data_IF_888410384118
#
_entry.id   IF_888410384118
#
_cell.length_a   1.000
_cell.length_b   1.000
_cell.length_c   1.000
_cell.angle_alpha   90.00
_cell.angle_beta   90.00
_cell.angle_gamma   90.00
#
_symmetry.space_group_name_H-M   'P 1'
#
loop_
_entity.id
_entity.type
_entity.pdbx_description
1 polymer ?
#
# COMPACT_ATOMS: atom_id res chain seq x y z
N UNK A 1 -12.83 14.08 -5.16
CA UNK A 1 -13.42 13.29 -3.86
C UNK A 1 -13.55 12.64 -3.02
N UNK A 2 -13.12 12.90 -1.33
CA UNK A 2 -12.59 12.20 -0.59
C UNK A 2 -12.48 11.17 -0.22
N UNK A 3 -13.87 10.30 -0.31
CA UNK A 3 -13.50 8.93 0.30
C UNK A 3 -13.31 8.27 1.56
N UNK A 4 -13.62 9.44 2.37
CA UNK A 4 -13.53 9.21 3.80
C UNK A 4 -13.84 7.72 4.76
N UNK A 5 -15.13 7.30 4.05
CA UNK A 5 -15.50 5.71 4.57
C UNK A 5 -14.72 5.00 4.08
N UNK A 6 -14.12 5.20 2.61
CA UNK A 6 -13.30 3.62 1.91
C UNK A 6 -12.51 3.69 3.24
N UNK A 7 -11.75 5.03 2.90
CA UNK A 7 -10.48 5.49 4.01
C UNK A 7 -10.12 4.73 5.27
N UNK A 8 -11.37 4.67 6.31
CA UNK A 8 -12.00 3.87 7.46
C UNK A 8 -11.79 2.71 6.92
N UNK A 9 -12.60 2.36 6.10
CA UNK A 9 -12.72 0.78 5.98
C UNK A 9 -11.27 0.03 5.37
N UNK A 10 -10.77 0.78 4.75
CA UNK A 10 -9.21 0.51 4.27
C UNK A 10 -8.32 -0.16 5.34
N UNK A 11 -8.47 0.96 6.18
CA UNK A 11 -7.14 1.41 7.36
C UNK A 11 -7.85 0.00 8.25
N UNK A 12 -9.54 -0.67 8.70
CA UNK A 12 -9.61 -1.22 9.65
C UNK A 12 -9.54 -2.59 9.23
N UNK A 13 -9.59 -3.16 7.72
CA UNK A 13 -9.55 -4.18 7.37
C UNK A 13 -8.14 -5.37 6.94
N UNK A 14 -7.13 -3.89 6.39
CA UNK A 14 -6.02 -3.94 5.30
C UNK A 14 -4.52 -3.60 6.26
N UNK A 15 -5.06 -2.29 6.77
CA UNK A 15 -3.45 -1.68 7.21
C UNK A 15 -3.53 -2.10 8.67
N UNK A 16 -4.65 -1.74 9.79
CA UNK A 16 -4.21 -2.21 10.71
C UNK A 16 -4.10 -3.03 11.81
N UNK A 17 -3.85 -3.88 12.38
CA UNK A 17 -3.77 -4.63 13.21
C UNK A 17 -5.23 -4.78 14.08
N UNK A 18 -5.88 -6.03 14.23
CA UNK A 18 -7.11 -6.35 14.47
C UNK A 18 -6.51 -6.47 16.29
N UNK A 19 -8.29 -6.45 16.10
CA UNK A 19 -8.38 -6.00 17.92
C UNK A 19 -7.87 -7.39 18.53
N UNK A 20 -7.94 -8.53 18.19
CA UNK A 20 -7.64 -9.62 18.89
C UNK A 20 -5.74 -9.69 19.05
N UNK A 21 -5.14 -9.55 17.87
CA UNK A 21 -3.83 -9.33 17.49
C UNK A 21 -3.72 -7.96 18.41
N UNK A 22 -4.00 -7.10 18.74
CA UNK A 22 -3.63 -5.88 19.77
C UNK A 22 -3.63 -5.98 21.49
N UNK A 23 -4.84 -6.81 21.68
CA UNK A 23 -5.08 -7.79 23.11
C UNK A 23 -4.11 -8.63 23.07
N UNK A 24 -3.74 -9.58 22.45
CA UNK A 24 -2.78 -10.72 22.15
C UNK A 24 -1.75 -9.71 22.67
N UNK A 25 -1.32 -8.81 22.30
CA UNK A 25 0.24 -8.30 22.35
C UNK A 25 0.49 -8.03 23.30
N UNK A 26 -0.85 -6.86 24.16
CA UNK A 26 -0.74 -6.16 25.65
C UNK A 26 -0.67 -7.30 26.48
N UNK A 27 -1.51 -8.27 26.20
CA UNK A 27 -1.38 -9.59 27.28
C UNK A 27 0.23 -9.75 27.80
N UNK A 28 0.91 -10.54 26.29
CA UNK A 28 2.10 -10.64 26.15
C UNK A 28 2.94 -9.64 27.08
N UNK A 29 2.83 -8.17 26.88
CA UNK A 29 3.59 -7.61 27.42
C UNK A 29 3.60 -7.70 28.94
N UNK A 30 2.23 -7.55 29.68
CA UNK A 30 2.26 -7.67 30.80
C UNK A 30 2.78 -9.17 31.19
N UNK A 31 2.48 -10.04 30.86
CA UNK A 31 3.41 -11.13 31.09
C UNK A 31 4.62 -11.10 31.36
N UNK A 32 5.29 -10.81 30.17
CA UNK A 32 6.81 -10.08 29.92
C UNK A 32 7.07 -9.28 31.68
N UNK A 33 6.76 -8.30 31.69
CA UNK A 33 6.61 -7.21 32.44
C UNK A 33 6.82 -8.03 34.00
N UNK A 34 5.67 -9.24 34.23
CA UNK A 34 5.42 -9.94 35.29
C UNK A 34 6.64 -10.52 35.97
N UNK A 35 6.98 -11.57 34.26
CA UNK A 35 8.30 -12.10 34.79
C UNK A 35 9.56 -11.55 35.08
N UNK A 36 9.83 -10.47 34.50
CA UNK A 36 11.16 -9.14 34.53
C UNK A 36 11.12 -9.05 36.35
N UNK A 37 9.64 -8.92 36.73
CA UNK A 37 9.96 -8.29 38.06
C UNK A 37 9.79 -9.68 39.23
N UNK A 38 9.17 -10.47 38.88
CA UNK A 38 9.66 -11.82 39.68
C UNK A 38 11.11 -12.46 39.28
N UNK A 39 12.04 -11.90 38.08
CA UNK A 39 13.19 -12.64 37.85
C UNK A 39 14.74 -12.02 38.97
N UNK A 40 15.22 -12.42 38.70
CA UNK A 40 16.54 -12.85 39.74
C UNK A 40 17.85 -11.76 38.53
N UNK A 41 17.09 -11.03 37.93
CA UNK A 41 17.73 -10.62 36.65
C UNK A 41 19.07 -9.29 37.29
N UNK A 42 18.75 -9.12 38.65
CA UNK A 42 19.82 -8.00 39.39
C UNK A 42 19.89 -6.61 39.58
N UNK A 43 19.46 -6.12 38.76
CA UNK A 43 18.66 -4.23 38.72
C UNK A 43 17.89 -4.04 38.90
N UNK A 44 17.56 -3.19 40.15
CA UNK A 44 16.64 -2.67 40.16
C UNK A 44 15.68 -1.98 39.40
N UNK A 45 14.42 -2.54 39.53
CA UNK A 45 13.29 -1.94 38.15
C UNK A 45 12.46 -0.78 38.63
N UNK A 46 12.31 0.18 37.60
CA UNK A 46 12.12 1.61 38.02
C UNK A 46 10.52 1.43 37.49
N UNK A 47 10.56 1.28 36.23
CA UNK A 47 9.33 1.36 35.43
C UNK A 47 9.26 0.57 34.07
N UNK A 48 8.46 0.61 33.45
CA UNK A 48 8.73 -0.19 32.12
C UNK A 48 7.65 0.55 31.01
N UNK A 49 8.53 0.81 30.33
CA UNK A 49 7.67 1.83 29.15
C UNK A 49 7.40 1.65 27.90
N UNK A 50 6.76 1.44 27.14
CA UNK A 50 6.65 1.32 25.64
C UNK A 50 7.04 2.52 25.05
N UNK A 51 8.02 2.36 23.88
CA UNK A 51 8.50 3.14 23.02
C UNK A 51 8.08 2.52 21.28
N UNK A 52 8.67 3.34 20.64
CA UNK A 52 8.50 3.06 18.92
C UNK A 52 6.81 3.16 18.48
N UNK A 53 6.77 1.85 17.25
CA UNK A 53 5.22 1.71 16.57
C UNK A 53 4.36 1.65 17.57
N UNK A 54 4.93 0.77 18.39
CA UNK A 54 3.37 0.29 19.83
C UNK A 54 2.95 1.38 20.25
N UNK A 55 3.80 2.18 21.08
CA UNK A 55 3.55 3.08 21.62
C UNK A 55 3.31 4.55 20.84
N UNK A 56 3.33 4.93 19.64
CA UNK A 56 2.94 6.13 19.11
C UNK A 56 1.63 5.22 18.22
N UNK A 57 1.52 3.79 18.18
CA UNK A 57 0.01 3.62 17.51
C UNK A 57 0.19 3.51 16.49
N UNK A 58 1.31 3.26 15.64
CA UNK A 58 1.74 3.29 14.49
C UNK A 58 1.94 1.97 13.84
N UNK A 59 1.89 0.82 14.66
CA UNK A 59 2.25 -0.80 14.18
C UNK A 59 1.21 -0.72 13.41
N UNK A 60 1.38 -1.35 11.72
CA UNK A 60 0.55 -1.65 11.01
C UNK A 60 0.56 -3.03 10.53
N UNK A 61 -0.66 -4.08 10.17
CA UNK A 61 -0.63 -5.21 9.57
C UNK A 61 0.69 -5.87 9.08
N UNK A 62 1.33 -6.83 9.36
CA UNK A 62 2.59 -7.27 8.28
C UNK A 62 2.18 -7.81 7.44
N UNK A 63 2.38 -7.42 6.04
CA UNK A 63 2.78 -8.47 5.05
C UNK A 63 2.57 -10.05 5.48
N UNK A 64 2.11 -11.03 4.18
CA UNK A 64 1.48 -12.43 4.31
C UNK A 64 2.98 -13.27 4.78
N UNK A 65 3.05 -13.88 6.06
CA UNK A 65 4.11 -14.19 6.63
C UNK A 65 5.54 -13.31 7.47
N UNK A 66 5.00 -12.07 7.10
CA UNK A 66 5.64 -10.87 8.46
C UNK A 66 4.88 -11.01 9.92
N UNK A 67 6.34 -10.53 10.66
CA UNK A 67 5.88 -10.69 12.06
C UNK A 67 5.31 -9.37 12.22
N UNK A 68 5.22 -8.52 13.70
CA UNK A 68 4.96 -7.00 14.05
C UNK A 68 5.46 -6.94 15.23
N UNK A 69 6.29 -6.21 15.56
CA UNK A 69 6.98 -5.64 16.54
C UNK A 69 6.71 -5.04 17.59
N UNK A 70 7.18 -4.87 19.17
CA UNK A 70 6.73 -4.00 20.11
C UNK A 70 8.14 -3.88 20.78
N UNK A 71 8.64 -2.32 21.16
CA UNK A 71 9.20 -2.04 21.78
C UNK A 71 9.16 -1.79 23.55
N UNK A 72 9.69 -2.71 24.47
CA UNK A 72 9.50 -2.51 25.65
C UNK A 72 10.64 -1.61 26.54
N UNK A 73 11.26 -0.77 26.75
CA UNK A 73 12.09 -0.31 27.81
C UNK A 73 11.58 -0.65 29.49
N UNK A 74 12.75 -1.24 29.91
CA UNK A 74 12.80 -1.71 31.10
C UNK A 74 14.06 -0.68 31.86
N UNK A 75 12.91 0.42 32.52
CA UNK A 75 13.67 1.64 33.27
C UNK A 75 14.71 1.42 34.19
N UNK A 76 15.87 0.87 34.29
CA UNK A 76 16.67 0.33 35.31
C UNK A 76 17.89 1.28 36.15
N UNK A 77 18.05 1.10 37.77
CA UNK A 77 18.51 1.66 38.19
C UNK A 77 20.24 1.57 37.89
N UNK A 78 21.53 1.75 38.24
CA UNK A 78 22.81 0.93 37.40
C UNK A 78 23.15 0.36 38.78
N UNK A 79 23.72 -0.66 38.25
CA UNK A 79 24.25 -1.57 39.29
C UNK A 79 25.93 -1.35 39.00
N UNK A 80 26.29 -1.22 40.20
CA UNK A 80 27.87 -1.31 40.83
C UNK A 80 28.67 -2.97 39.55
N UNK A 81 29.67 -1.95 39.41
CA UNK A 81 30.73 -3.06 38.52
C UNK A 81 29.66 -3.53 37.26
N UNK A 82 28.90 -3.40 36.56
CA UNK A 82 28.27 -3.53 35.34
C UNK A 82 28.80 -3.21 34.47
N UNK A 83 28.69 -3.42 33.23
CA UNK A 83 29.13 -3.44 32.05
C UNK A 83 27.88 -2.75 31.10
N UNK A 84 27.22 -2.32 30.14
CA UNK A 84 26.14 -2.34 28.93
C UNK A 84 26.09 -3.50 28.85
N UNK A 85 26.97 -4.72 28.13
CA UNK A 85 26.95 -5.44 27.86
C UNK A 85 26.11 -6.44 29.04
N UNK A 86 26.32 -6.55 30.13
CA UNK A 86 25.70 -7.01 31.20
C UNK A 86 24.04 -7.14 31.87
N UNK A 87 23.42 -6.15 31.27
CA UNK A 87 21.94 -5.60 31.44
C UNK A 87 21.43 -6.65 30.65
N UNK A 88 22.34 -6.67 29.14
CA UNK A 88 21.36 -7.65 28.37
C UNK A 88 21.53 -9.33 28.06
N UNK A 89 23.08 -9.40 28.69
CA UNK A 89 23.39 -10.94 28.56
C UNK A 89 22.56 -10.98 30.06
N UNK A 90 22.60 -10.63 31.22
CA UNK A 90 22.05 -11.47 31.96
C UNK A 90 20.37 -11.41 32.01
N UNK A 91 19.56 -10.34 31.78
CA UNK A 91 18.43 -10.55 30.93
C UNK A 91 18.43 -11.77 30.09
N UNK A 92 18.96 -11.83 28.61
CA UNK A 92 18.87 -12.85 27.97
C UNK A 92 18.89 -14.50 28.81
N UNK A 93 19.78 -14.40 29.73
CA UNK A 93 19.66 -15.49 30.70
C UNK A 93 19.03 -16.09 31.66
N UNK A 94 18.61 -14.77 32.12
CA UNK A 94 17.16 -15.40 32.46
C UNK A 94 16.15 -15.84 32.13
N UNK A 95 15.73 -15.12 31.09
CA UNK A 95 14.62 -16.28 30.06
C UNK A 95 15.51 -17.09 29.04
N UNK A 96 16.43 -17.57 29.36
CA UNK A 96 17.00 -18.81 28.73
C UNK A 96 16.74 -20.29 29.49
N UNK A 97 16.50 -19.59 30.63
CA UNK A 97 16.40 -20.75 31.87
C UNK A 97 14.82 -20.53 32.54
N UNK A 98 13.87 -19.49 31.55
CA UNK A 98 12.67 -19.96 31.90
C UNK A 98 11.85 -20.71 31.13
N UNK A 99 11.09 -21.46 32.01
CA UNK A 99 9.84 -22.60 31.36
C UNK A 99 9.05 -22.28 30.05
N UNK A 100 8.66 -21.09 30.25
CA UNK A 100 7.98 -20.34 29.12
C UNK A 100 8.76 -19.54 27.53
N UNK A 101 9.67 -19.11 28.05
CA UNK A 101 10.51 -18.43 26.99
C UNK A 101 11.75 -18.85 26.40
N UNK A 102 12.32 -19.76 27.18
CA UNK A 102 13.92 -20.38 26.82
C UNK A 102 13.74 -20.69 25.06
N UNK A 103 12.97 -21.04 24.24
CA UNK A 103 12.55 -21.89 22.99
C UNK A 103 12.27 -20.14 22.41
N UNK A 104 12.33 -19.35 22.71
CA UNK A 104 11.67 -17.83 21.96
C UNK A 104 12.63 -16.63 22.06
N UNK A 105 13.49 -17.25 23.48
CA UNK A 105 14.51 -15.50 23.73
C UNK A 105 15.56 -15.61 22.29
N UNK A 106 15.89 -14.40 21.87
CA UNK A 106 16.89 -13.66 21.48
C UNK A 106 17.33 -13.11 21.61
N UNK A 107 18.59 -12.53 21.59
CA UNK A 107 19.77 -11.75 21.83
C UNK A 107 20.49 -11.26 20.84
N UNK A 108 19.80 -9.26 20.78
CA UNK A 108 20.52 -8.38 20.05
C UNK A 108 21.16 -7.30 20.60
N UNK A 109 21.78 -6.52 19.78
CA UNK A 109 22.44 -5.25 19.85
C UNK A 109 22.08 -4.85 21.55
N UNK A 110 20.87 -4.36 21.54
CA UNK A 110 20.39 -3.39 22.38
C UNK A 110 19.22 -3.87 22.77
N UNK A 111 18.98 -5.71 22.85
CA UNK A 111 17.49 -6.15 23.56
C UNK A 111 17.95 -7.60 23.89
N UNK A 112 16.73 -8.35 23.86
CA UNK A 112 16.26 -9.44 24.19
C UNK A 112 14.97 -9.64 23.64
N UNK A 113 14.88 -10.08 22.87
CA UNK A 113 13.35 -10.19 21.80
C UNK A 113 12.78 -11.28 22.40
N UNK A 114 11.74 -11.34 22.65
CA UNK A 114 11.04 -13.17 22.66
C UNK A 114 10.29 -12.87 21.34
N UNK A 115 10.06 -13.70 20.73
CA UNK A 115 9.80 -13.92 19.30
C UNK A 115 9.04 -15.48 19.36
N UNK A 116 7.28 -15.09 18.82
CA UNK A 116 6.26 -15.59 18.87
C UNK A 116 6.22 -15.95 17.01
N UNK A 117 6.62 -17.14 16.86
CA UNK A 117 7.16 -17.61 15.27
C UNK A 117 6.33 -17.03 14.56
N UNK A 118 5.88 -16.35 13.60
CA UNK A 118 4.99 -15.89 12.51
C UNK A 118 3.82 -15.17 12.90
N UNK A 119 3.78 -14.66 14.46
CA UNK A 119 2.70 -13.56 14.70
C UNK A 119 3.61 -12.41 15.18
N UNK A 120 4.48 -12.28 16.11
CA UNK A 120 5.10 -11.39 17.31
C UNK A 120 6.00 -11.12 17.16
N UNK A 121 7.20 -10.02 18.01
CA UNK A 121 8.27 -9.75 18.22
C UNK A 121 7.72 -9.07 19.88
N UNK A 122 8.75 -8.80 20.87
CA UNK A 122 8.97 -8.03 21.74
C UNK A 122 10.09 -7.52 21.79
N UNK A 123 11.11 -6.71 21.54
CA UNK A 123 11.74 -6.54 21.98
C UNK A 123 12.07 -5.72 23.24
N UNK A 124 12.75 -6.40 24.07
CA UNK A 124 12.97 -5.66 25.96
C UNK A 124 14.26 -5.46 25.72
N UNK A 125 14.44 -3.73 26.27
CA UNK A 125 15.49 -3.16 26.05
C UNK A 125 15.62 -2.55 27.55
N UNK A 126 16.73 -3.51 28.27
CA UNK A 126 17.34 -2.44 29.43
C UNK A 126 17.66 -0.49 29.12
N UNK A 127 17.63 0.02 30.01
CA UNK A 127 17.48 0.83 29.99
C UNK A 127 18.27 1.81 31.46
N UNK A 128 19.12 2.10 31.38
CA UNK A 128 19.97 2.58 32.62
C UNK A 128 19.48 4.15 32.85
N UNK A 129 18.86 3.86 33.91
CA UNK A 129 18.64 5.69 34.45
C UNK A 129 19.70 6.22 35.35
N UNK A 130 20.01 7.55 35.30
CA UNK A 130 21.02 7.64 36.53
C UNK A 130 22.30 7.52 36.81
N UNK A 131 22.54 7.20 35.90
CA UNK A 131 24.23 6.39 35.70
C UNK A 131 25.25 7.90 35.93
N UNK A 132 25.11 9.12 35.38
CA UNK A 132 25.95 10.28 34.86
C UNK A 132 24.83 11.53 36.07
N UNK A 133 23.73 11.24 35.64
CA UNK A 133 22.94 12.29 35.71
C UNK A 133 21.54 11.62 36.50
N UNK A 134 20.86 12.28 37.44
CA UNK A 134 19.38 11.96 37.62
C UNK A 134 18.30 11.68 36.40
N UNK A 135 18.06 12.70 35.62
CA UNK A 135 17.46 12.50 34.37
C UNK A 135 17.83 11.90 33.18
N UNK A 136 19.43 11.14 33.15
CA UNK A 136 19.73 10.74 31.76
C UNK A 136 19.16 9.06 31.86
N UNK A 137 18.88 8.45 30.40
CA UNK A 137 18.70 7.50 30.49
C UNK A 137 19.97 7.23 29.12
N UNK A 138 19.95 5.78 29.68
CA UNK A 138 21.37 4.99 28.10
C UNK A 138 20.68 3.52 28.17
N UNK A 139 20.00 3.15 26.62
CA UNK A 139 20.30 1.94 26.05
C UNK A 139 21.61 1.03 26.25
N UNK A 140 21.73 0.04 26.36
CA UNK A 140 22.46 -0.95 26.62
C UNK A 140 23.16 -1.85 24.86
N UNK A 141 24.24 -1.47 24.58
CA UNK A 141 24.92 -1.49 23.64
C UNK A 141 25.61 -3.17 23.72
N UNK A 142 25.40 -4.66 23.76
CA UNK A 142 26.40 -5.68 24.14
C UNK A 142 27.49 -5.73 23.40
N UNK A 143 27.10 -5.50 21.98
CA UNK A 143 27.93 -6.11 21.00
C UNK A 143 29.46 -4.61 21.43
N UNK A 144 28.96 -3.67 21.30
CA UNK A 144 30.00 -2.36 21.69
C UNK A 144 30.70 -2.26 23.12
N UNK A 145 29.66 -3.18 24.04
CA UNK A 145 29.66 -3.18 25.41
C UNK A 145 29.71 -1.70 25.62
N UNK A 146 28.71 -0.76 25.38
CA UNK A 146 28.41 0.81 24.97
C UNK A 146 27.56 1.04 26.18
N UNK A 147 27.19 2.41 26.45
CA UNK A 147 25.83 3.12 27.24
C UNK A 147 25.54 3.97 25.93
N UNK A 148 24.88 3.81 25.11
CA UNK A 148 23.80 5.30 24.40
C UNK A 148 23.22 6.01 24.93
N UNK A 149 23.39 7.36 24.83
CA UNK A 149 21.86 8.41 25.11
C UNK A 149 21.29 8.14 24.53
N UNK A 150 19.95 7.53 25.13
CA UNK A 150 18.10 7.70 24.10
C UNK A 150 17.64 8.76 24.83
N UNK A 151 16.51 8.82 23.80
CA UNK A 151 15.44 10.03 24.16
C UNK A 151 14.14 8.94 23.63
N UNK A 152 14.14 7.65 23.69
CA UNK A 152 12.45 6.90 23.57
C UNK A 152 11.53 7.73 24.09
N UNK A 153 11.54 8.06 25.10
CA UNK A 153 10.08 8.48 25.89
C UNK A 153 10.19 10.08 25.47
N UNK A 154 10.79 10.92 25.14
CA UNK A 154 10.86 12.40 24.75
C UNK A 154 9.75 11.96 23.25
N UNK A 155 10.82 11.13 22.62
CA UNK A 155 10.38 11.07 21.33
C UNK A 155 9.16 10.77 20.84
N UNK A 156 8.56 9.44 21.73
CA UNK A 156 6.94 9.29 21.77
C UNK A 156 6.03 10.28 22.37
N UNK A 157 6.48 11.12 23.09
CA UNK A 157 5.94 12.51 23.53
C UNK A 157 5.73 13.32 22.42
N UNK A 158 6.72 13.36 21.90
CA UNK A 158 6.97 14.45 20.70
C UNK A 158 6.04 13.86 19.36
N UNK A 159 6.29 12.76 19.16
CA UNK A 159 5.05 11.66 17.91
C UNK A 159 3.71 12.30 18.81
N UNK A 160 3.49 11.70 19.92
CA UNK A 160 2.00 11.73 20.29
C UNK A 160 1.40 12.82 19.96
N UNK A 161 2.23 14.60 20.72
CA UNK A 161 2.33 15.69 20.52
C UNK A 161 1.86 16.15 18.90
N UNK A 162 2.90 15.94 18.65
CA UNK A 162 2.79 16.39 16.72
C UNK A 162 1.22 15.24 16.57
N UNK A 163 0.61 14.18 16.56
CA UNK A 163 -0.68 13.89 16.43
C UNK A 163 -1.65 14.62 17.03
N UNK A 164 -1.26 15.04 18.34
CA UNK A 164 -2.68 16.04 19.24
C UNK A 164 -2.45 16.96 18.51
N UNK A 165 -1.39 17.93 17.76
CA UNK A 165 -2.00 19.49 17.18
C UNK A 165 -3.11 19.65 16.52
N UNK A 166 -2.95 18.10 15.32
CA UNK A 166 -4.25 18.16 13.98
C UNK A 166 -5.03 17.13 14.57
N UNK A 167 -5.37 16.87 15.96
CA UNK A 167 -6.52 16.45 15.93
C UNK A 167 -7.10 14.89 15.30
N UNK A 168 -8.15 14.44 15.73
CA UNK A 168 -8.54 13.19 14.71
C UNK A 168 -7.95 12.06 14.48
N UNK A 169 -6.97 11.66 15.01
CA UNK A 169 -5.76 10.52 15.18
C UNK A 169 -5.76 10.40 13.87
N UNK A 170 -5.45 11.50 13.34
CA UNK A 170 -5.67 11.37 11.26
C UNK A 170 -3.90 11.34 11.04
N UNK A 171 -2.86 12.32 11.77
CA UNK A 171 -1.48 12.24 11.70
C UNK A 171 -0.95 10.58 11.93
N UNK A 172 -1.65 9.93 12.87
CA UNK A 172 -1.70 8.43 13.00
C UNK A 172 -1.82 7.64 11.87
N UNK A 173 -3.24 7.71 11.51
CA UNK A 173 -3.62 6.93 10.50
C UNK A 173 -3.26 7.45 9.69
N UNK A 174 -2.48 8.26 9.04
CA UNK A 174 -1.55 8.82 7.82
C UNK A 174 -0.28 8.35 7.52
N UNK A 175 0.87 8.07 9.27
CA UNK A 175 1.64 7.27 9.60
C UNK A 175 1.43 6.15 9.14
N UNK A 176 0.49 5.51 9.29
CA UNK A 176 0.36 4.08 9.10
C UNK A 176 -0.03 3.72 7.42
N UNK A 177 -0.55 4.17 6.85
CA UNK A 177 -0.83 4.50 5.17
C UNK A 177 0.54 4.70 4.58
N UNK A 178 1.32 5.57 4.86
CA UNK A 178 2.72 5.47 4.37
C UNK A 178 3.53 4.61 4.64
N UNK A 179 3.65 3.87 6.28
CA UNK A 179 4.35 2.41 6.06
C UNK A 179 3.34 1.31 5.61
N UNK A 180 2.60 1.47 5.51
CA UNK A 180 1.98 0.55 4.18
C UNK A 180 2.08 0.24 2.41
N UNK A 181 2.27 1.85 2.32
CA UNK A 181 2.55 1.98 0.84
C UNK A 181 3.90 2.12 0.13
N UNK A 182 4.94 1.80 1.25
CA UNK A 182 6.23 1.66 1.98
C UNK A 182 6.29 -0.21 1.68
N UNK A 183 5.51 -0.78 2.31
CA UNK A 183 5.69 -2.39 2.37
C UNK A 183 5.41 -2.75 1.15
N UNK A 184 4.24 -2.24 0.76
CA UNK A 184 3.49 -2.99 -0.70
C UNK A 184 4.04 -2.63 -1.98
N UNK A 185 5.07 -1.40 -1.81
CA UNK A 185 5.59 -0.78 -2.88
C UNK A 185 7.21 -1.32 -3.12
N UNK A 186 7.98 -1.45 -1.82
CA UNK A 186 9.03 -2.59 -1.91
C UNK A 186 10.20 -1.63 -2.67
N UNK A 187 9.81 -0.49 -3.61
CA UNK A 187 10.78 0.12 -4.68
C UNK A 187 11.25 1.50 -3.76
N UNK A 188 11.43 1.85 -2.47
CA UNK A 188 12.20 2.87 -1.76
C UNK A 188 12.56 2.15 -0.05
N UNK A 189 13.49 3.01 0.30
CA UNK A 189 14.02 2.45 1.77
C UNK A 189 13.81 3.72 2.65
N UNK A 190 13.01 3.35 3.38
CA UNK A 190 12.89 4.47 4.27
C UNK A 190 12.45 3.89 6.07
N UNK A 191 13.52 3.65 7.04
CA UNK A 191 13.34 2.90 8.44
C UNK A 191 11.84 3.60 8.96
N UNK A 192 10.96 2.88 9.59
CA UNK A 192 10.00 2.98 10.32
C UNK A 192 10.32 4.48 11.21
N UNK A 193 11.09 4.69 11.71
CA UNK A 193 11.54 5.94 13.01
C UNK A 193 12.02 7.06 11.95
N UNK A 194 12.66 6.72 11.08
CA UNK A 194 13.18 8.10 9.97
C UNK A 194 11.94 8.87 9.75
N UNK A 195 11.02 7.52 8.89
CA UNK A 195 9.32 8.02 8.08
C UNK A 195 8.68 8.76 9.23
N UNK A 196 8.42 8.03 10.25
CA UNK A 196 7.95 8.95 10.96
C UNK A 196 8.02 9.90 11.34
N UNK A 197 9.68 10.54 11.69
CA UNK A 197 9.84 11.84 11.86
C UNK A 197 9.88 12.83 10.81
N UNK A 198 10.37 12.30 9.29
CA UNK A 198 9.71 13.02 8.72
C UNK A 198 8.41 13.53 8.45
N UNK A 199 7.50 13.03 8.70
CA UNK A 199 5.95 12.58 8.74
C UNK A 199 5.52 13.71 9.77
N UNK A 200 6.21 13.57 10.96
CA UNK A 200 5.93 14.39 12.55
C UNK A 200 6.26 15.98 12.10
N UNK A 201 7.54 16.09 11.46
CA UNK A 201 8.04 17.66 10.94
C UNK A 201 7.42 18.56 10.39
N UNK A 202 6.59 17.93 9.50
CA UNK A 202 5.82 18.27 8.79
C UNK A 202 4.25 19.28 9.23
N UNK A 203 3.84 18.85 10.94
CA UNK A 203 3.29 18.89 11.16
C UNK A 203 3.72 20.21 12.58
N UNK A 204 2.83 21.75 12.22
CA UNK A 204 2.98 22.80 12.49
C UNK A 204 1.90 22.79 13.60
N UNK A 205 2.49 23.78 14.85
CA UNK A 205 1.59 23.99 15.99
C UNK A 205 0.25 25.10 15.39
N UNK A 206 0.54 25.91 14.21
CA UNK A 206 -0.50 26.11 13.74
C UNK A 206 -1.55 25.58 12.56
N UNK A 207 -0.98 24.74 12.51
CA UNK A 207 -1.72 23.66 12.12
C UNK A 207 -3.47 22.95 13.26
N UNK A 208 -3.15 23.48 14.49
CA UNK A 208 -4.10 23.41 15.04
C UNK A 208 -6.03 23.64 14.40
N UNK A 209 -6.35 23.24 14.11
CA UNK A 209 -7.92 22.96 14.16
C UNK A 209 -7.79 23.22 12.46
N UNK A 210 -7.08 22.92 11.56
CA UNK A 210 -6.94 23.62 10.37
C UNK A 210 -7.90 22.40 9.58
N UNK A 211 -8.16 22.80 8.56
CA UNK A 211 -9.22 22.39 6.96
C UNK A 211 -8.50 21.39 6.51
N UNK A 212 -6.85 21.35 6.88
CA UNK A 212 -5.85 20.52 5.56
C UNK A 212 -6.12 19.53 6.51
N UNK A 213 -6.40 19.50 8.13
CA UNK A 213 -5.89 17.75 8.63
C UNK A 213 -7.58 17.67 9.52
N UNK A 214 -8.49 17.88 8.73
CA UNK A 214 -10.06 17.72 8.97
C UNK A 214 -10.48 16.29 8.90
N UNK A 215 -9.78 14.98 8.09
CA UNK A 215 -9.62 13.73 7.64
C UNK A 215 -9.14 13.60 6.93
N UNK A 216 -8.83 12.22 7.06
CA UNK A 216 -7.30 10.90 6.91
C UNK A 216 -7.24 11.22 5.41
N UNK A 217 -7.77 11.27 4.35
CA UNK A 217 -7.69 11.62 3.11
C UNK A 217 -7.08 13.38 2.95
N UNK A 218 -7.60 14.05 3.23
CA UNK A 218 -7.37 15.53 3.32
C UNK A 218 -5.70 15.82 3.87
N UNK A 219 -5.67 14.68 5.37
CA UNK A 219 -4.52 14.64 6.04
C UNK A 219 -3.37 14.52 4.88
N UNK A 220 -3.58 13.10 4.27
CA UNK A 220 -2.50 12.08 3.88
C UNK A 220 -2.05 13.39 2.72
N UNK A 221 -2.59 13.81 1.82
CA UNK A 221 -2.94 15.20 0.93
C UNK A 221 -1.79 15.99 1.19
N UNK A 222 -2.32 16.32 2.29
CA UNK A 222 -0.82 17.92 3.04
C UNK A 222 -0.20 17.56 3.62
N UNK A 223 -0.01 16.17 4.62
CA UNK A 223 1.03 15.58 4.69
C UNK A 223 2.16 15.42 3.68
N UNK A 224 1.46 14.77 2.35
CA UNK A 224 2.58 14.44 1.35
C UNK A 224 3.03 15.55 0.50
N UNK A 225 2.04 16.34 0.49
CA UNK A 225 2.97 17.62 -0.48
C UNK A 225 3.89 18.28 0.19
N UNK A 226 3.48 18.47 1.91
CA UNK A 226 4.45 19.20 2.64
C UNK A 226 6.02 18.23 2.63
N UNK A 227 6.16 17.03 2.64
CA UNK A 227 7.10 16.21 2.80
C UNK A 227 7.65 16.08 1.28
N UNK A 228 6.86 16.10 -0.01
CA UNK A 228 7.97 16.81 -1.53
C UNK A 228 8.08 17.80 -1.29
N UNK A 229 7.68 18.91 -0.69
CA UNK A 229 7.99 20.19 -1.02
C UNK A 229 9.32 20.28 -0.17
N UNK A 230 9.28 19.31 0.96
CA UNK A 230 10.86 19.69 1.95
C UNK A 230 11.80 19.09 1.05
N UNK A 231 11.39 17.79 0.12
CA UNK A 231 12.18 17.35 -0.25
C UNK A 231 13.12 17.65 -1.67
N UNK A 232 12.30 18.00 -2.22
CA UNK A 232 12.26 18.94 -3.91
C UNK A 232 13.50 20.01 -3.67
N UNK A 233 13.17 20.26 -2.27
CA UNK A 233 14.36 21.85 -1.90
C UNK A 233 15.62 21.18 -2.01
N UNK A 234 15.57 19.84 -1.29
CA UNK A 234 17.13 19.20 -0.81
C UNK A 234 17.56 18.15 -1.97
N UNK A 235 18.15 18.49 -2.76
CA UNK A 235 18.84 17.69 -3.99
C UNK A 235 19.81 16.65 -3.01
N UNK A 236 20.54 16.97 -2.26
CA UNK A 236 21.45 16.16 -1.43
C UNK A 236 20.80 15.54 -0.27
N UNK A 237 21.33 14.78 0.41
CA UNK A 237 21.50 14.05 1.54
C UNK A 237 20.88 14.91 2.79
N UNK A 238 19.86 15.63 3.13
CA UNK A 238 19.99 16.73 4.68
C UNK A 238 20.33 16.15 5.52
N UNK A 239 20.87 16.35 6.75
CA UNK A 239 21.04 16.37 8.04
C UNK A 239 19.91 16.32 8.68
N UNK A 240 19.07 14.65 8.88
CA UNK A 240 17.74 15.12 9.83
C UNK A 240 17.70 14.01 10.76
N UNK A 241 17.79 15.14 12.04
CA UNK A 241 18.10 14.76 13.55
C UNK A 241 16.39 14.09 14.10
N UNK A 242 17.01 13.10 15.28
CA UNK A 242 15.77 12.87 16.39
C UNK A 242 15.56 14.88 16.84
N UNK A 243 14.26 14.94 16.64
CA UNK A 243 13.70 16.16 17.11
C UNK A 243 13.90 16.57 18.31
N UNK A 244 14.10 15.19 19.16
CA UNK A 244 14.06 15.62 20.34
C UNK A 244 15.90 15.38 21.57
N UNK A 245 16.55 14.34 20.65
CA UNK A 245 18.26 14.12 20.54
C UNK A 245 18.70 14.89 19.62
N UNK A 246 19.56 16.17 19.36
CA UNK A 246 20.14 16.26 18.29
C UNK A 246 21.28 15.96 18.24
N UNK A 247 21.76 15.02 19.09
CA UNK A 247 23.08 14.08 18.41
C UNK A 247 22.82 12.94 17.82
N UNK A 248 21.89 12.68 17.87
CA UNK A 248 21.28 11.61 16.68
C UNK A 248 20.85 11.81 15.46
N UNK A 249 21.61 11.49 14.73
CA UNK A 249 21.39 11.78 13.41
C UNK A 249 20.54 10.81 12.25
N UNK A 250 19.43 10.48 12.27
CA UNK A 250 18.43 9.65 11.98
C UNK A 250 18.74 9.28 10.27
N UNK A 251 19.02 10.26 9.69
CA UNK A 251 19.47 10.17 8.12
C UNK A 251 20.62 9.70 7.74
N UNK A 252 21.53 9.22 8.71
CA UNK A 252 22.89 8.38 8.43
C UNK A 252 22.30 6.86 8.01
N UNK A 253 20.82 6.54 7.70
CA UNK A 253 20.54 5.12 7.10
C UNK A 253 20.68 5.00 6.19
N UNK A 254 20.74 6.65 5.45
CA UNK A 254 20.80 6.33 3.97
C UNK A 254 21.88 7.31 3.21
N UNK A 255 22.42 6.59 2.12
CA UNK A 255 23.36 6.96 1.31
C UNK A 255 22.40 8.46 0.09
N UNK A 256 23.36 8.68 -0.57
CA UNK A 256 22.15 9.82 -1.73
C UNK A 256 22.27 9.26 -2.65
N UNK A 257 22.08 7.79 -2.76
CA UNK A 257 21.22 7.31 -3.99
C UNK A 257 20.09 6.56 -3.53
N UNK A 258 19.92 6.23 -1.88
CA UNK A 258 18.68 5.70 -1.60
C UNK A 258 18.10 6.96 -1.47
N UNK A 259 18.67 8.01 -0.70
CA UNK A 259 18.20 9.24 -0.62
C UNK A 259 16.87 9.96 -1.99
N UNK A 260 17.83 10.40 -2.74
CA UNK A 260 18.11 10.20 -4.36
C UNK A 260 16.25 9.72 -4.68
N UNK A 261 16.29 7.90 -4.35
CA UNK A 261 15.15 7.30 -4.74
C UNK A 261 14.18 7.88 -4.19
N UNK A 262 14.37 7.65 -2.87
CA UNK A 262 12.96 8.51 -1.76
C UNK A 262 12.53 9.28 -2.24
N UNK A 263 13.12 10.18 -2.53
CA UNK A 263 13.04 11.60 -2.77
C UNK A 263 11.69 11.32 -4.03
N UNK A 264 12.15 10.64 -4.99
CA UNK A 264 11.46 10.45 -6.15
C UNK A 264 10.14 9.17 -6.15
N UNK A 265 10.08 9.05 -5.39
CA UNK A 265 9.22 8.02 -5.09
C UNK A 265 8.32 8.48 -4.53
N UNK A 266 8.39 9.52 -3.49
CA UNK A 266 7.49 10.27 -2.24
C UNK A 266 7.28 11.25 -3.21
N UNK A 267 7.86 11.91 -4.40
CA UNK A 267 7.25 13.17 -5.83
C UNK A 267 6.06 12.12 -6.64
N UNK A 268 6.36 11.22 -7.16
CA UNK A 268 6.01 10.24 -7.89
C UNK A 268 4.43 10.20 -7.37
N UNK A 269 4.24 9.68 -5.95
CA UNK A 269 3.48 9.33 -4.97
C UNK A 269 2.72 10.70 -4.68
N UNK A 270 3.32 11.73 -4.23
CA UNK A 270 2.31 13.07 -4.47
C UNK A 270 1.59 13.31 -5.61
N UNK A 271 2.03 13.05 -6.61
CA UNK A 271 1.40 13.05 -8.33
C UNK A 271 -0.11 12.41 -8.23
N UNK A 272 0.30 11.29 -7.79
CA UNK A 272 -0.86 10.22 -7.94
C UNK A 272 -1.95 10.44 -6.85
N UNK A 273 -1.69 10.91 -5.38
CA UNK A 273 -2.39 10.79 -4.43
C UNK A 273 -3.46 12.53 -4.73
N UNK A 274 -2.48 13.52 -5.76
CA UNK A 274 -3.47 14.88 -5.78
C UNK A 274 -4.36 14.65 -6.75
N UNK A 275 -3.80 13.97 -7.94
CA UNK A 275 -5.33 13.26 -9.02
C UNK A 275 -5.75 12.61 -8.47
N UNK A 276 -5.91 11.13 -7.72
CA UNK A 276 -7.03 10.64 -6.62
C UNK A 276 -7.44 11.26 -5.37
N UNK A 277 -7.60 12.33 -5.53
CA UNK A 277 -7.97 13.21 -4.20
C UNK A 277 -9.10 14.11 -5.22
N UNK A 278 -7.99 14.94 -6.16
CA UNK A 278 -9.00 15.78 -6.78
C UNK A 278 -10.25 15.03 -8.06
N UNK A 279 -9.45 13.91 -8.12
CA UNK A 279 -11.30 13.00 -9.03
C UNK A 279 -11.92 13.48 -8.73
N UNK A 280 -13.30 13.96 -9.66
CA UNK A 280 -14.99 14.20 -9.16
C UNK A 280 -15.84 12.78 -9.62
N UNK A 281 -15.20 11.83 -10.70
CA UNK A 281 -15.69 10.62 -10.97
C UNK A 281 -15.56 9.44 -9.67
N UNK A 282 -16.24 9.05 -9.12
CA UNK A 282 -16.64 8.20 -7.85
C UNK A 282 -15.82 7.04 -8.28
N UNK A 283 -15.78 6.51 -9.56
CA UNK A 283 -15.29 4.53 -9.85
C UNK A 283 -13.69 5.25 -10.20
N UNK A 284 -13.86 6.59 -10.75
CA UNK A 284 -12.16 6.89 -11.65
C UNK A 284 -11.46 7.02 -10.37
N UNK A 285 -11.76 7.77 -8.91
CA UNK A 285 -10.74 8.18 -7.52
C UNK A 285 -10.72 6.78 -7.31
N UNK A 286 -11.93 5.94 -7.03
CA UNK A 286 -11.16 4.51 -6.33
C UNK A 286 -10.06 3.73 -7.21
N UNK A 287 -10.14 3.98 -8.83
CA UNK A 287 -9.12 3.39 -9.64
C UNK A 287 -7.63 3.95 -9.25
N UNK A 288 -7.84 4.92 -9.00
CA UNK A 288 -6.67 5.66 -8.77
C UNK A 288 -6.03 5.91 -7.25
N UNK A 289 -6.88 5.40 -6.31
CA UNK A 289 -6.65 5.04 -4.81
C UNK A 289 -6.24 3.59 -4.72
N UNK A 290 -6.31 2.83 -5.39
CA UNK A 290 -5.49 1.16 -5.81
C UNK A 290 -4.68 1.21 -6.74
N UNK A 291 -4.36 2.15 -7.53
CA UNK A 291 -2.99 2.72 -7.66
C UNK A 291 -2.10 2.56 -6.89
N UNK A 292 -2.56 3.44 -5.70
CA UNK A 292 -1.73 3.96 -4.54
C UNK A 292 -1.63 3.02 -3.53
N UNK A 293 -2.40 2.71 -3.14
CA UNK A 293 -2.80 1.48 -2.18
C UNK A 293 -3.38 -0.01 -2.05
N UNK A 294 -2.97 -0.50 -3.47
CA UNK A 294 -3.50 -1.94 -4.35
C UNK A 294 -4.83 -1.85 -4.06
N UNK A 295 -5.23 -3.09 -4.56
CA UNK A 295 -6.60 -3.66 -4.80
C UNK A 295 -7.70 -3.75 -3.96
N UNK A 296 -7.39 -3.61 -3.23
CA UNK A 296 -8.31 -4.43 -1.19
C UNK A 296 -8.77 -2.53 -0.92
N UNK A 297 -8.17 -1.82 -1.41
CA UNK A 297 -8.37 -0.58 -0.94
C UNK A 297 -10.26 -0.30 -1.96
N UNK A 298 -11.05 -0.14 -1.14
CA UNK A 298 -12.56 -0.06 -1.79
C UNK A 298 -12.58 -1.10 -2.79
N UNK A 299 -12.10 -2.49 -2.32
CA UNK A 299 -12.33 -3.79 -2.87
C UNK A 299 -14.02 -4.12 -3.43
N UNK A 300 -14.23 -4.29 -2.26
CA UNK A 300 -16.06 -4.05 -2.84
C UNK A 300 -16.86 -3.33 -3.55
N UNK A 301 -16.67 -2.00 -3.69
CA UNK A 301 -17.63 -1.05 -4.42
C UNK A 301 -16.89 -1.38 -5.95
N UNK A 302 -15.63 -1.83 -5.82
CA UNK A 302 -14.82 -2.05 -7.28
C UNK A 302 -15.26 -3.42 -7.93
N UNK A 303 -15.82 -4.30 -6.64
CA UNK A 303 -16.42 -5.33 -7.45
C UNK A 303 -18.09 -5.02 -8.25
N UNK A 304 -18.73 -4.46 -7.23
CA UNK A 304 -20.18 -4.25 -7.56
C UNK A 304 -20.02 -3.19 -8.33
N UNK A 305 -19.11 -2.29 -9.13
CA UNK A 305 -19.36 -1.28 -10.34
C UNK A 305 -19.13 -2.32 -11.63
N UNK A 306 -18.84 -3.57 -11.85
CA UNK A 306 -18.59 -4.29 -12.91
C UNK A 306 -20.02 -4.88 -13.46
N UNK A 307 -21.09 -4.61 -12.83
CA UNK A 307 -22.38 -4.84 -12.46
C UNK A 307 -23.18 -4.06 -13.47
N UNK A 308 -22.91 -3.11 -14.31
CA UNK A 308 -23.26 -2.31 -15.44
C UNK A 308 -24.85 -2.66 -16.27
N UNK A 309 -25.09 -3.77 -16.41
CA UNK A 309 -26.81 -3.67 -16.70
C UNK A 309 -27.77 -3.53 -15.55
N UNK A 310 -26.73 -3.40 -14.34
CA UNK A 310 -28.13 -3.27 -13.20
C UNK A 310 -28.18 -2.12 -13.35
N UNK A 311 -26.69 -0.97 -12.95
CA UNK A 311 -26.73 0.85 -13.33
C UNK A 311 -27.62 1.29 -14.19
N UNK A 312 -27.53 0.70 -15.66
CA UNK A 312 -28.09 1.31 -16.65
C UNK A 312 -29.20 0.78 -16.70
N UNK A 313 -29.77 -0.17 -15.88
CA UNK A 313 -31.62 0.00 -15.65
C UNK A 313 -32.28 0.58 -14.53
N UNK A 314 -31.52 0.83 -13.93
CA UNK A 314 -31.83 1.87 -12.73
C UNK A 314 -31.97 3.71 -13.09
N UNK A 315 -31.28 3.82 -13.70
CA UNK A 315 -31.06 5.20 -14.32
C UNK A 315 -32.40 5.81 -15.21
N UNK A 316 -32.72 4.94 -15.80
CA UNK A 316 -33.96 5.17 -16.95
C UNK A 316 -35.53 4.84 -15.76
N UNK A 317 -35.62 6.24 -15.81
CA UNK A 317 -37.50 6.47 -14.93
C UNK A 317 -37.94 6.29 -15.92
N UNK A 318 -38.36 5.83 -16.94
CA UNK A 318 -39.02 5.25 -17.83
C UNK A 318 -39.09 3.51 -18.35
N UNK A 319 -39.59 2.93 -17.12
CA UNK A 319 -40.29 1.37 -17.09
C UNK A 319 -41.75 1.58 -18.12
N UNK A 320 -41.29 1.79 -19.10
CA UNK A 320 -42.31 1.85 -19.76
C UNK A 320 -42.37 0.19 -20.39
N UNK A 321 -43.50 -0.28 -20.02
CA UNK A 321 -43.91 -2.13 -20.16
C UNK A 321 -43.33 -3.11 -19.83
N UNK A 322 -42.85 -2.96 -18.41
CA UNK A 322 -42.31 -4.23 -17.92
C UNK A 322 -41.30 -4.99 -18.61
N UNK A 323 -40.41 -4.50 -19.80
CA UNK A 323 -39.38 -5.69 -20.27
C UNK A 323 -37.77 -4.68 -19.31
N UNK A 324 -37.76 -5.24 -18.66
CA UNK A 324 -35.93 -5.01 -18.38
C UNK A 324 -34.98 -5.51 -18.91
N UNK A 325 -34.57 -4.46 -19.79
CA UNK A 325 -33.59 -4.42 -20.60
C UNK A 325 -32.13 -4.40 -20.70
N UNK A 326 -31.21 -5.50 -20.10
CA UNK A 326 -30.04 -5.24 -20.09
C UNK A 326 -28.94 -4.80 -20.75
N UNK A 327 -27.60 -4.00 -20.09
CA UNK A 327 -27.42 -3.96 -21.21
C UNK A 327 -26.44 -4.14 -22.35
N UNK A 328 -26.58 -5.48 -22.34
CA UNK A 328 -26.04 -6.36 -23.99
C UNK A 328 -27.50 -6.03 -24.77
N UNK A 329 -28.54 -5.91 -23.90
CA UNK A 329 -29.76 -6.02 -24.99
C UNK A 329 -29.44 -4.05 -25.42
N UNK A 330 -29.34 -3.19 -24.86
CA UNK A 330 -29.62 -1.91 -25.25
C UNK A 330 -28.40 -2.23 -26.22
N UNK A 331 -27.03 -2.38 -26.15
CA UNK A 331 -25.91 -2.24 -27.22
C UNK A 331 -26.37 -3.45 -28.72
N UNK A 332 -27.19 -3.95 -28.68
CA UNK A 332 -27.71 -4.60 -29.69
C UNK A 332 -28.37 -3.96 -30.62
N UNK A 333 -29.33 -2.80 -29.91
CA UNK A 333 -30.57 -1.96 -30.54
C UNK A 333 -29.91 -0.75 -30.91
N UNK A 334 -29.00 -0.17 -29.85
CA UNK A 334 -28.29 1.36 -29.87
C UNK A 334 -27.06 1.15 -30.14
N UNK A 335 -26.41 0.14 -30.19
CA UNK A 335 -24.64 0.23 -30.73
C UNK A 335 -24.10 1.02 -29.52
N UNK A 336 -23.13 1.70 -30.03
CA UNK A 336 -22.14 2.81 -29.14
C UNK A 336 -22.83 3.58 -28.22
N UNK A 337 -24.30 4.20 -28.61
CA UNK A 337 -24.63 5.07 -27.72
C UNK A 337 -24.96 4.55 -26.56
N UNK A 338 -25.35 3.20 -26.43
CA UNK A 338 -25.85 2.38 -25.64
C UNK A 338 -25.06 2.32 -24.14
N UNK A 339 -23.57 2.26 -24.40
CA UNK A 339 -22.50 2.11 -23.47
C UNK A 339 -22.84 3.19 -22.34
N UNK A 340 -22.27 3.19 -21.00
CA UNK A 340 -22.55 4.20 -20.22
C UNK A 340 -20.48 4.57 -20.07
N UNK A 341 -20.44 6.54 -20.15
CA UNK A 341 -19.38 6.61 -19.94
C UNK A 341 -17.86 5.94 -19.13
N UNK A 342 -18.26 5.47 -18.00
CA UNK A 342 -17.91 5.13 -16.71
C UNK A 342 -17.43 3.62 -17.24
N UNK A 343 -17.52 2.79 -18.50
CA UNK A 343 -17.26 1.33 -18.74
C UNK A 343 -15.86 1.30 -19.21
N UNK A 344 -15.31 2.03 -19.55
CA UNK A 344 -13.38 2.48 -19.54
C UNK A 344 -13.19 2.53 -18.54
N UNK A 345 -13.37 3.08 -17.14
CA UNK A 345 -12.84 3.96 -15.91
C UNK A 345 -13.25 3.05 -14.52
N UNK A 346 -14.06 1.98 -14.68
CA UNK A 346 -14.43 1.35 -13.55
C UNK A 346 -13.35 1.26 -12.74
N UNK A 347 -13.37 0.88 -11.47
CA UNK A 347 -11.91 0.96 -10.85
C UNK A 347 -11.11 -0.27 -10.77
N UNK A 348 -11.77 -1.46 -10.97
CA UNK A 348 -10.62 -2.52 -10.84
C UNK A 348 -9.93 -3.09 -12.27
N UNK A 349 -10.88 -1.85 -13.38
CA UNK A 349 -9.91 -1.61 -14.26
C UNK A 349 -8.26 -0.80 -14.23
N UNK A 350 -7.04 -1.82 -14.49
CA UNK A 350 -6.06 -1.07 -14.09
C UNK A 350 -5.58 0.01 -14.96
N UNK A 351 -4.89 0.88 -14.13
CA UNK A 351 -4.58 2.03 -14.98
C UNK A 351 -3.13 1.83 -15.66
N UNK A 352 -2.61 2.07 -16.45
CA UNK A 352 -1.56 2.16 -17.18
C UNK A 352 -0.37 2.64 -16.50
N UNK A 353 0.76 1.20 -15.91
CA UNK A 353 1.88 1.64 -14.95
C UNK A 353 3.23 2.50 -15.73
N UNK A 354 2.72 2.45 -17.16
CA UNK A 354 4.45 2.84 -18.19
C UNK A 354 3.89 4.42 -18.40
N UNK A 355 5.30 5.09 -18.39
CA UNK A 355 5.21 6.35 -18.59
C UNK A 355 5.35 6.42 -20.36
N UNK A 356 4.57 7.28 -20.70
CA UNK A 356 4.56 7.74 -21.95
C UNK A 356 6.30 8.28 -22.42
N UNK A 357 6.22 7.47 -23.80
CA UNK A 357 7.17 7.53 -24.94
C UNK A 357 7.02 9.44 -25.19
N UNK A 358 7.91 9.83 -25.65
CA UNK A 358 8.52 11.32 -26.18
C UNK A 358 7.55 11.36 -27.92
N UNK A 359 7.67 9.81 -28.42
CA UNK A 359 6.97 9.34 -29.54
C UNK A 359 5.93 8.53 -29.35
N UNK A 360 4.59 8.80 -29.73
CA UNK A 360 3.39 8.10 -30.32
C UNK A 360 2.84 7.63 -31.59
N UNK A 361 2.70 6.08 -31.52
CA UNK A 361 2.31 5.26 -32.58
C UNK A 361 0.54 5.00 -32.64
N UNK A 362 -0.18 5.55 -33.60
CA UNK A 362 -1.40 4.68 -33.28
C UNK A 362 -1.83 3.55 -33.40
N UNK A 363 -1.86 2.06 -32.64
CA UNK A 363 -2.40 1.44 -32.28
C UNK A 363 -3.89 0.68 -32.81
N UNK A 364 -3.84 -0.17 -34.13
CA UNK A 364 -5.23 -0.68 -33.99
C UNK A 364 -5.62 -2.08 -34.00
N UNK A 365 -6.72 -2.42 -33.60
CA UNK A 365 -7.47 -3.67 -32.64
C UNK A 365 -7.77 -4.11 -33.95
N UNK A 366 -7.73 -5.43 -34.55
CA UNK A 366 -8.91 -6.33 -35.33
C UNK A 366 -8.94 -7.56 -34.72
N UNK A 367 -10.16 -7.89 -34.70
CA UNK A 367 -10.46 -9.75 -34.02
C UNK A 367 -11.06 -10.23 -34.97
N UNK A 368 -10.73 -11.62 -34.79
CA UNK A 368 -11.24 -12.85 -35.46
C UNK A 368 -11.79 -13.40 -34.61
N UNK A 369 -13.43 -14.48 -34.91
CA UNK A 369 -13.71 -15.31 -34.44
C UNK A 369 -13.10 -16.80 -34.72
N UNK A 370 -13.12 -17.81 -33.56
CA UNK A 370 -12.47 -19.27 -33.55
C UNK A 370 -13.18 -20.23 -33.37
N UNK A 371 -13.38 -21.16 -33.65
CA UNK A 371 -13.94 -22.45 -33.18
C UNK A 371 -13.98 -22.79 -31.28
N UNK A 372 -12.68 -22.63 -31.26
CA UNK A 372 -12.40 -22.54 -29.67
C UNK A 372 -10.69 -21.65 -30.08
N UNK A 373 -9.66 -22.06 -28.58
CA UNK A 373 -8.62 -21.40 -28.35
C UNK A 373 -7.93 -22.49 -29.47
N UNK A 374 -6.78 -21.40 -30.11
CA UNK A 374 -5.95 -22.53 -31.22
C UNK A 374 -7.01 -22.93 -32.01
N UNK A 375 -8.26 -23.12 -32.32
CA UNK A 375 -9.05 -23.44 -33.60
C UNK A 375 -8.94 -22.96 -34.59
N UNK A 376 -9.92 -23.07 -35.66
CA UNK A 376 -9.81 -22.83 -36.87
C UNK A 376 -10.97 -21.37 -37.04
N UNK A 377 -10.34 -20.62 -37.41
CA UNK A 377 -10.81 -19.40 -38.08
C UNK A 377 -12.40 -19.47 -38.52
N UNK A 378 -13.51 -18.77 -38.30
CA UNK A 378 -14.66 -18.62 -38.65
C UNK A 378 -14.56 -17.26 -39.81
N UNK A 379 -14.28 -15.90 -39.01
CA UNK A 379 -14.89 -14.72 -40.04
C UNK A 379 -14.07 -13.29 -38.83
N UNK A 380 -14.03 -12.47 -39.47
CA UNK A 380 -13.32 -11.54 -38.90
C UNK A 380 -14.99 -11.23 -38.27
N UNK A 381 -14.35 -9.93 -36.59
CA UNK A 381 -15.16 -9.12 -36.03
C UNK A 381 -15.48 -7.80 -35.50
N UNK A 382 -16.13 -7.80 -35.75
CA UNK A 382 -16.00 -5.38 -35.60
C UNK A 382 -16.74 -5.31 -34.19
N UNK A 383 -16.16 -4.67 -33.94
CA UNK A 383 -15.89 -3.79 -32.23
C UNK A 383 -17.81 -3.64 -32.04
N UNK A 384 -18.33 -4.48 -30.77
CA UNK A 384 -19.80 -4.03 -30.53
C UNK A 384 -20.37 -5.28 -31.26
N UNK A 385 -20.24 -5.91 -32.32
CA UNK A 385 -20.60 -7.33 -32.85
C UNK A 385 -21.38 -7.97 -31.76
N UNK A 386 -22.55 -8.98 -31.59
CA UNK A 386 -22.85 -9.73 -31.30
C UNK A 386 -22.43 -10.87 -31.40
N UNK A 387 -21.72 -11.65 -30.24
CA UNK A 387 -21.46 -12.61 -30.20
C UNK A 387 -22.26 -13.85 -29.78
N UNK A 388 -22.07 -15.21 -29.86
CA UNK A 388 -22.66 -16.59 -29.20
C UNK A 388 -21.55 -16.73 -28.38
N UNK A 389 -21.76 -17.34 -26.90
CA UNK A 389 -20.82 -18.39 -26.24
C UNK A 389 -20.13 -19.59 -26.98
N UNK A 390 -19.73 -20.10 -26.43
CA UNK A 390 -18.68 -21.12 -26.75
C UNK A 390 -17.74 -21.43 -28.14
N UNK A 391 -17.25 -19.86 -27.95
CA UNK A 391 -16.39 -19.82 -28.87
C UNK A 391 -15.15 -18.60 -28.80
N UNK A 392 -14.05 -18.60 -29.31
CA UNK A 392 -12.71 -18.18 -28.89
C UNK A 392 -12.69 -16.97 -29.75
N UNK A 393 -12.35 -15.70 -29.43
CA UNK A 393 -11.98 -14.52 -30.11
C UNK A 393 -10.41 -13.97 -30.21
N UNK A 394 -9.53 -14.05 -31.37
CA UNK A 394 -8.22 -13.85 -31.13
C UNK A 394 -8.29 -11.95 -31.61
N UNK A 395 -7.26 -11.94 -31.20
CA UNK A 395 -7.09 -9.93 -30.96
C UNK A 395 -5.81 -10.00 -31.87
N UNK A 396 -5.58 -8.72 -32.34
CA UNK A 396 -4.58 -8.64 -33.13
C UNK A 396 -4.31 -7.57 -33.56
N UNK A 397 -3.20 -6.39 -32.74
CA UNK A 397 -2.72 -5.47 -32.70
C UNK A 397 -1.54 -5.11 -33.69
N UNK A 398 -1.90 -3.85 -34.76
CA UNK A 398 -1.21 -3.44 -35.94
C UNK A 398 -0.72 -1.90 -35.71
N UNK A 399 -0.13 -1.30 -36.72
CA UNK A 399 -0.14 -0.21 -36.87
C UNK A 399 -0.88 0.49 -37.78
N UNK A 400 -1.01 1.91 -38.35
CA UNK A 400 -1.52 2.90 -38.59
C UNK A 400 -2.31 2.48 -40.14
N UNK A 401 -1.19 1.55 -40.96
CA UNK A 401 -0.99 0.64 -42.17
C UNK A 401 -1.86 -0.96 -42.07
N UNK A 402 -2.25 -1.44 -40.44
CA UNK A 402 -2.93 -2.92 -40.76
C UNK A 402 -1.63 -3.47 -40.65
N UNK A 403 -0.20 -3.30 -40.79
CA UNK A 403 1.09 -4.27 -40.45
C UNK A 403 1.59 -4.43 -38.97
N UNK A 404 1.89 -5.72 -38.31
CA UNK A 404 2.64 -5.79 -37.16
C UNK A 404 3.88 -4.91 -36.87
N UNK A 405 4.09 -4.79 -35.45
CA UNK A 405 4.74 -3.62 -35.31
C UNK A 405 6.10 -4.41 -35.54
N UNK A 406 7.91 -3.72 -35.19
CA UNK A 406 8.51 -4.45 -35.07
C UNK A 406 8.75 -4.95 -33.97
N UNK A 407 9.84 -5.83 -34.32
CA UNK A 407 10.60 -6.33 -32.54
C UNK A 407 11.38 -5.27 -31.38
N UNK A 408 11.50 -4.72 -31.50
CA UNK A 408 11.57 -3.50 -30.53
C UNK A 408 10.55 -3.26 -29.57
N UNK A 409 9.57 -3.91 -29.98
CA UNK A 409 7.81 -3.45 -29.55
C UNK A 409 7.34 -5.05 -29.01
N UNK A 410 6.97 -5.02 -27.49
CA UNK A 410 5.60 -6.14 -27.32
C UNK A 410 4.76 -5.02 -27.15
N UNK A 411 3.24 -5.97 -27.24
CA UNK A 411 2.03 -5.58 -26.78
C UNK A 411 1.32 -6.52 -25.57
N UNK A 412 1.01 -5.17 -24.70
CA UNK A 412 0.64 -5.93 -23.19
C UNK A 412 -0.92 -5.68 -23.86
N UNK A 413 -2.14 -6.54 -23.33
CA UNK A 413 -3.28 -6.41 -23.63
C UNK A 413 -3.83 -5.95 -22.06
N UNK A 414 -4.98 -5.23 -22.04
CA UNK A 414 -5.98 -4.93 -21.26
C UNK A 414 -7.18 -5.58 -21.41
N UNK A 415 -7.91 -6.78 -20.95
CA UNK A 415 -8.94 -7.44 -20.85
C UNK A 415 -9.66 -6.94 -19.56
N UNK A 416 -10.83 -6.53 -19.84
CA UNK A 416 -12.24 -6.33 -18.87
C UNK A 416 -13.16 -6.95 -19.39
N UNK A 417 -13.30 -7.64 -17.96
CA UNK A 417 -14.52 -8.55 -17.98
C UNK A 417 -15.63 -7.61 -17.25
N UNK A 418 -17.29 -7.95 -17.55
CA UNK A 418 -17.87 -7.11 -16.88
C UNK A 418 -19.21 -8.04 -17.02
N UNK A 419 -20.30 -6.98 -16.08
CA UNK A 419 -21.43 -7.48 -15.94
C UNK A 419 -21.84 -8.91 -15.11
N UNK A 420 -23.26 -9.59 -14.92
CA UNK A 420 -23.33 -10.25 -13.62
C UNK A 420 -22.70 -11.53 -13.98
N UNK A 421 -22.91 -12.47 -15.62
CA UNK A 421 -21.82 -13.62 -15.46
C UNK A 421 -20.71 -13.88 -15.28
N UNK A 422 -19.53 -12.88 -15.06
CA UNK A 422 -18.57 -12.61 -14.82
C UNK A 422 -18.02 -12.12 -13.52
N UNK A 423 -19.27 -11.35 -13.31
CA UNK A 423 -19.07 -11.11 -11.26
C UNK A 423 -19.61 -12.09 -10.45
N UNK A 424 -20.14 -13.55 -10.77
CA UNK A 424 -21.06 -14.49 -10.48
C UNK A 424 -19.84 -15.66 -10.31
N UNK A 425 -19.04 -15.61 -11.57
CA UNK A 425 -17.90 -16.33 -12.00
C UNK A 425 -16.47 -16.05 -10.99
N UNK A 426 -16.95 -14.90 -10.65
CA UNK A 426 -15.11 -14.56 -9.86
C UNK A 426 -14.42 -14.40 -11.10
N UNK A 427 -14.79 -13.55 -12.23
CA UNK A 427 -14.11 -13.57 -13.17
C UNK A 427 -13.71 -12.46 -13.90
N UNK A 428 -14.09 -11.64 -13.21
CA UNK A 428 -13.92 -10.07 -13.70
C UNK A 428 -12.17 -9.97 -13.65
N UNK A 429 -12.00 -9.13 -14.95
CA UNK A 429 -10.70 -8.88 -14.97
C UNK A 429 -10.81 -7.87 -15.53
N UNK A 430 -9.51 -6.62 -15.09
CA UNK A 430 -8.95 -5.61 -15.69
C UNK A 430 -7.51 -5.32 -15.91
N UNK A 431 -6.71 -6.27 -15.73
CA UNK A 431 -5.12 -6.39 -16.31
C UNK A 431 -4.51 -6.26 -17.17
N UNK A 432 -2.96 -6.36 -17.01
CA UNK A 432 -2.75 -6.53 -18.27
C UNK A 432 -2.13 -7.63 -18.24
N UNK A 433 -1.93 -8.54 -19.89
CA UNK A 433 -2.02 -9.84 -20.26
C UNK A 433 -0.84 -9.78 -21.60
N UNK A 434 0.14 -10.56 -21.66
CA UNK A 434 1.07 -10.57 -22.58
C UNK A 434 0.30 -11.22 -23.79
N UNK A 435 1.07 -10.91 -25.33
CA UNK A 435 0.53 -11.23 -25.92
C UNK A 435 0.64 -12.56 -26.44
N UNK A 436 0.27 -13.43 -27.26
CA UNK A 436 0.30 -15.32 -26.85
C UNK A 436 0.90 -15.86 -27.68
N UNK A 437 0.86 -14.70 -29.10
CA UNK A 437 1.99 -15.09 -30.32
C UNK A 437 1.59 -14.05 -30.98
N UNK A 438 3.54 -13.31 -31.09
CA UNK A 438 3.46 -11.78 -32.14
C UNK A 438 2.83 -10.83 -31.00
N UNK A 439 2.04 -10.03 -32.16
CA UNK A 439 1.19 -9.27 -31.26
C UNK A 439 -0.53 -9.72 -31.01
N UNK A 440 -0.69 -10.79 -30.41
CA UNK A 440 -2.08 -11.39 -30.90
C UNK A 440 -2.41 -11.61 -29.18
N UNK A 441 -3.49 -11.54 -29.31
CA UNK A 441 -4.35 -13.08 -27.58
C UNK A 441 -5.42 -13.18 -27.94
N UNK A 442 -5.54 -14.64 -27.59
CA UNK A 442 -6.76 -15.29 -27.81
C UNK A 442 -7.37 -14.97 -26.04
N UNK A 443 -8.91 -15.18 -26.12
CA UNK A 443 -10.16 -15.07 -25.07
C UNK A 443 -11.21 -15.48 -25.46
N UNK A 444 -12.12 -16.21 -24.69
CA UNK A 444 -13.14 -17.25 -24.29
C UNK A 444 -14.39 -15.96 -24.26
N UNK A 445 -14.99 -16.77 -25.45
CA UNK A 445 -16.50 -16.11 -25.20
C UNK A 445 -17.15 -17.27 -24.39
N UNK A 446 -17.48 -16.34 -22.74
CA UNK A 446 -17.41 -17.95 -21.81
C UNK A 446 -18.98 -16.66 -21.26
N UNK A 447 -18.23 -15.73 -20.86
CA UNK A 447 -19.54 -14.82 -20.14
C UNK A 447 -20.74 -13.84 -20.69
N UNK A 448 -21.66 -13.85 -20.46
CA UNK A 448 -22.43 -12.91 -20.69
C UNK A 448 -22.44 -11.10 -20.67
N UNK A 449 -21.87 -10.50 -21.64
CA UNK A 449 -21.75 -9.10 -21.06
C UNK A 449 -21.07 -8.10 -21.97
N UNK A 450 -20.96 -7.19 -21.87
CA UNK A 450 -20.31 -5.66 -22.62
C UNK A 450 -18.89 -5.68 -21.61
N UNK A 451 -17.83 -6.67 -22.70
CA UNK A 451 -15.91 -6.52 -22.36
C UNK A 451 -15.82 -5.93 -22.91
N UNK A 452 -14.42 -5.36 -22.52
CA UNK A 452 -13.69 -4.52 -23.59
C UNK A 452 -11.86 -5.14 -23.78
N UNK A 453 -11.65 -4.96 -24.45
CA UNK A 453 -10.06 -5.17 -24.76
C UNK A 453 -9.49 -4.06 -25.76
N UNK A 454 -8.12 -3.84 -24.67
CA UNK A 454 -7.43 -2.85 -25.31
C UNK A 454 -5.61 -3.26 -25.36
N UNK A 455 -5.21 -2.97 -26.79
CA UNK A 455 -3.79 -2.90 -26.94
C UNK A 455 -2.68 -1.67 -26.37
N UNK A 456 -1.47 -1.88 -25.56
CA UNK A 456 -0.37 -1.40 -25.12
C UNK A 456 0.40 -1.42 -25.73
N UNK A 457 1.41 -0.61 -26.72
CA UNK A 457 2.70 -1.00 -27.44
C UNK A 457 3.51 -0.48 -26.77
N UNK A 458 3.95 -1.29 -26.03
CA UNK A 458 5.54 -1.03 -24.99
C UNK A 458 6.72 -1.19 -25.75
N UNK A 459 7.46 0.17 -26.03
CA UNK A 459 9.04 -0.70 -25.86
C UNK A 459 10.03 -1.36 -25.26
N UNK A 460 10.71 -2.61 -25.49
CA UNK A 460 11.32 -3.42 -25.06
C UNK A 460 12.95 -2.92 -24.69
N UNK A 461 13.44 -1.95 -24.55
CA UNK A 461 14.72 -1.46 -24.53
C UNK A 461 14.37 -0.48 -23.27
N UNK A 462 12.90 0.41 -23.24
CA UNK A 462 12.91 1.17 -21.62
C UNK A 462 11.68 1.24 -21.05
N UNK A 463 10.98 0.32 -21.30
CA UNK A 463 9.38 -0.42 -20.81
C UNK A 463 8.77 1.19 -20.82
N UNK A 464 8.76 2.17 -22.02
CA UNK A 464 7.28 3.11 -21.93
C UNK A 464 6.25 2.55 -23.23
N UNK A 465 5.69 3.71 -22.80
CA UNK A 465 4.15 3.14 -23.21
C UNK A 465 4.16 4.12 -24.50
N UNK A 466 4.83 3.77 -26.06
CA UNK A 466 4.35 3.90 -27.16
C UNK A 466 2.90 4.16 -28.10
N UNK A 467 2.29 3.93 -27.28
CA UNK A 467 0.72 3.76 -27.78
C UNK A 467 -0.47 3.29 -26.97
N UNK A 468 -1.77 3.17 -27.48
CA UNK A 468 -2.53 2.50 -27.08
C UNK A 468 -4.21 2.69 -27.97
N UNK A 469 -4.42 1.65 -27.93
CA UNK A 469 -5.58 1.10 -28.72
C UNK A 469 -6.75 2.14 -28.63
N UNK A 470 -7.52 2.36 -29.28
CA UNK A 470 -9.31 2.56 -28.75
C UNK A 470 -9.64 1.24 -28.29
N UNK A 471 -10.96 1.10 -27.26
CA UNK A 471 -11.49 -0.01 -26.94
C UNK A 471 -11.97 -0.76 -28.13
N UNK A 472 -12.11 -1.96 -27.93
CA UNK A 472 -12.46 -2.76 -28.66
C UNK A 472 -13.34 -3.92 -27.73
N UNK A 473 -14.86 -3.40 -28.17
CA UNK A 473 -16.13 -3.74 -27.22
C UNK A 473 -16.59 -5.25 -27.58
N UNK A 474 -16.44 -6.36 -26.72
CA UNK A 474 -16.89 -7.82 -26.78
C UNK A 474 -18.41 -7.73 -26.62
N UNK A 475 -19.66 -7.89 -27.26
CA UNK A 475 -20.61 -8.57 -26.82
C UNK A 475 -20.86 -9.78 -27.02
N UNK A 476 -21.12 -10.26 -25.85
CA UNK A 476 -21.63 -11.98 -25.47
C UNK A 476 -22.98 -12.09 -25.28
N UNK A 477 -23.80 -12.36 -26.01
CA UNK A 477 -25.40 -12.68 -25.69
C UNK A 477 -25.73 -13.86 -25.12
#
# INVERSE_FOLDING_TARGET
MKLVDQFNTFLRGEVNLNDTRVSQLGTSIEAVQIAIKASNWGPKILDFDSHGSWAHGTIIKPLAGGEFDADLLVIVEPVEGWDAKDYINELGAFFDAHSTYKDKVHRYSHCVTIEYVGERRIDIAPCVKGRWWSNTYEVCNRITNEFETTAALDYTDWVVDRNGVVGGNDLKKVTRLLKYLRDIKTNFTCPSFLFTTLVGMHIYDSDKDSVAFADTPTCLKTVMGRLDDYLRARPTLPIIRNPVLSSDIQSRVWDQTQYGNFRNKINLYRTWIDEAFAEEDRDESIGKWQRIFGDSFAAGEAKESARLSESVSKSDALVVAGQFKDLVQRVIESGRAALPDRITRLPYIRRPKWRSASQSYRVNVSAELLTEQKGTRLGGVTSLQPLSKGHSIRFMASNAVGVPFDSSFKVLWRVTNTDQAAYEANTLRGDFYPSDLGFSREEDLAYRGVHLVEAFLIGKSDNRQYGKSDPFYVVVK
#
